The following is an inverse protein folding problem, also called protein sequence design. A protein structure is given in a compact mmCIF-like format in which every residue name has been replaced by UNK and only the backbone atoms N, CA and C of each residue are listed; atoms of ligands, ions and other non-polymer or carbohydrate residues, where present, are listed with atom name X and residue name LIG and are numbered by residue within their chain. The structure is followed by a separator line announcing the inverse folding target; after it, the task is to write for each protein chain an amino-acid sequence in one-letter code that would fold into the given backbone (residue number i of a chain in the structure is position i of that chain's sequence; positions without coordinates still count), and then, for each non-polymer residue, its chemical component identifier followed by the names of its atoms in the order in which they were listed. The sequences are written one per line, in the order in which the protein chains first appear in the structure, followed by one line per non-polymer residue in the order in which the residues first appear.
data_IF_959209043136
#
_entry.id   IF_959209043136
#
_cell.length_a   1.000
_cell.length_b   1.000
_cell.length_c   1.000
_cell.angle_alpha   90.00
_cell.angle_beta   90.00
_cell.angle_gamma   90.00
#
_symmetry.space_group_name_H-M   'P 1'
#
loop_
_entity.id
_entity.type
_entity.pdbx_description
1 polymer ?
#
# COMPACT_ATOMS: atom_id res chain seq x y z
N UNK A 1 25.73 11.92 0.15
CA UNK A 1 25.14 13.33 -0.06
C UNK A 1 24.07 13.20 -1.21
N UNK A 2 22.84 13.90 -0.67
CA UNK A 2 21.59 13.76 -1.16
C UNK A 2 21.55 14.61 -2.30
N UNK A 3 20.94 14.61 -3.37
CA UNK A 3 20.88 15.22 -4.74
C UNK A 3 19.51 16.44 -4.69
N UNK A 4 19.97 17.07 -5.44
CA UNK A 4 18.94 18.06 -5.20
C UNK A 4 17.24 17.33 -6.09
N UNK A 5 17.63 16.37 -6.66
CA UNK A 5 15.98 15.98 -7.32
C UNK A 5 15.56 14.82 -6.33
N UNK A 6 16.10 14.52 -5.00
CA UNK A 6 15.51 13.74 -3.54
C UNK A 6 14.17 14.61 -3.54
N UNK A 7 13.88 13.60 -2.73
CA UNK A 7 12.46 14.35 -2.19
C UNK A 7 12.03 13.44 -0.93
N UNK A 8 11.21 14.42 -0.27
CA UNK A 8 10.72 14.01 0.92
C UNK A 8 9.30 13.64 1.44
N UNK A 9 9.04 12.27 1.73
CA UNK A 9 8.08 12.09 2.02
C UNK A 9 7.11 12.88 3.05
N UNK A 10 5.83 13.33 3.24
CA UNK A 10 5.55 14.24 3.78
C UNK A 10 4.19 13.57 4.54
N UNK A 11 2.93 13.03 3.60
CA UNK A 11 2.12 12.33 4.11
C UNK A 11 1.69 11.09 3.11
N UNK A 12 1.25 9.46 3.44
CA UNK A 12 0.85 9.01 3.00
C UNK A 12 -0.86 8.39 3.85
N UNK A 13 -1.76 8.69 2.92
CA UNK A 13 -2.98 8.15 2.71
C UNK A 13 -3.66 7.06 2.02
N UNK A 14 -4.43 6.19 2.51
CA UNK A 14 -4.87 5.27 2.01
C UNK A 14 -6.69 5.09 2.09
N UNK A 15 -7.13 4.85 1.22
CA UNK A 15 -8.80 5.12 1.15
C UNK A 15 -9.06 3.27 0.50
N UNK A 16 -9.70 3.15 1.05
CA UNK A 16 -10.75 1.66 0.01
C UNK A 16 -11.84 2.28 -0.67
N UNK A 17 -11.86 1.42 -2.10
CA UNK A 17 -13.39 1.30 -2.56
C UNK A 17 -13.44 -0.36 -2.85
N UNK A 18 -14.71 -0.58 -3.16
CA UNK A 18 -15.35 -1.82 -3.21
C UNK A 18 -16.24 -1.22 -4.42
N UNK A 19 -16.05 -2.61 -5.45
CA UNK A 19 -16.68 -2.64 -6.81
C UNK A 19 -17.03 -3.78 -7.10
N UNK A 20 -18.22 -4.08 -7.62
CA UNK A 20 -18.85 -5.61 -7.94
C UNK A 20 -18.38 -5.96 -9.50
N UNK A 21 -18.06 -7.30 -9.44
CA UNK A 21 -18.22 -7.50 -11.17
C UNK A 21 -19.46 -7.35 -11.91
N UNK A 22 -19.36 -7.18 -13.20
CA UNK A 22 -20.13 -7.53 -14.01
C UNK A 22 -20.52 -9.10 -14.08
N UNK A 23 -19.77 -10.12 -14.27
CA UNK A 23 -19.76 -11.24 -14.22
C UNK A 23 -18.54 -11.82 -13.22
N UNK A 24 -19.70 -12.94 -12.28
CA UNK A 24 -18.28 -13.74 -11.62
C UNK A 24 -17.66 -14.30 -12.41
N UNK A 25 -15.90 -14.00 -11.64
CA UNK A 25 -14.37 -14.34 -12.03
C UNK A 25 -14.29 -15.62 -11.24
N UNK A 26 -14.05 -16.72 -12.11
CA UNK A 26 -13.25 -17.83 -11.56
C UNK A 26 -11.84 -18.53 -11.73
N UNK A 27 -10.79 -18.08 -10.17
CA UNK A 27 -9.66 -18.32 -10.27
C UNK A 27 -9.24 -19.07 -9.16
N UNK A 28 -8.41 -19.91 -9.60
CA UNK A 28 -7.95 -20.93 -8.67
C UNK A 28 -8.58 -21.40 -7.51
N UNK A 29 -9.96 -22.20 -8.42
CA UNK A 29 -10.94 -22.55 -7.80
C UNK A 29 -11.97 -22.16 -6.90
N UNK A 30 -11.73 -20.69 -6.78
CA UNK A 30 -12.67 -20.01 -6.19
C UNK A 30 -13.68 -19.11 -7.59
N UNK A 31 -14.94 -18.91 -6.83
CA UNK A 31 -16.11 -17.51 -7.50
C UNK A 31 -15.45 -15.99 -6.78
N UNK A 32 -15.44 -15.40 -7.47
CA UNK A 32 -15.03 -13.78 -7.01
C UNK A 32 -15.98 -12.90 -7.77
N UNK A 33 -16.84 -12.30 -6.77
CA UNK A 33 -17.90 -11.28 -7.49
C UNK A 33 -17.65 -9.79 -7.27
N UNK A 34 -16.38 -9.62 -6.10
CA UNK A 34 -16.40 -8.15 -5.63
C UNK A 34 -14.98 -7.96 -5.89
N UNK A 35 -14.28 -6.35 -5.63
CA UNK A 35 -12.73 -6.45 -5.19
C UNK A 35 -12.94 -5.47 -4.60
N UNK A 36 -12.17 -5.31 -3.67
CA UNK A 36 -11.39 -4.48 -3.18
C UNK A 36 -10.14 -3.93 -3.60
N UNK A 37 -10.38 -2.13 -3.79
CA UNK A 37 -9.41 -1.58 -4.32
C UNK A 37 -8.62 -0.31 -3.03
N UNK A 38 -7.80 -0.34 -2.92
CA UNK A 38 -6.58 0.13 -2.26
C UNK A 38 -6.42 1.42 -3.00
N UNK A 39 -6.39 3.10 -2.71
CA UNK A 39 -5.74 3.67 -3.42
C UNK A 39 -4.82 4.45 -2.53
N UNK A 40 -3.83 4.99 -2.55
CA UNK A 40 -2.42 5.18 -1.98
C UNK A 40 -2.39 6.09 -1.90
N UNK A 41 -2.43 7.85 -1.33
CA UNK A 41 -2.21 8.88 -1.88
C UNK A 41 -0.86 9.60 -0.81
N UNK A 42 0.39 10.16 -1.92
CA UNK A 42 1.60 10.00 -1.61
C UNK A 42 1.49 11.81 -1.76
N UNK A 43 2.22 12.61 -0.59
CA UNK A 43 2.51 13.97 -0.83
C UNK A 43 3.95 13.75 -0.50
N UNK A 44 4.64 14.56 -1.07
CA UNK A 44 6.50 14.73 -1.23
C UNK A 44 6.90 16.26 -1.25
N UNK A 45 7.77 16.48 -1.09
CA UNK A 45 8.37 17.89 -1.19
C UNK A 45 9.85 17.61 -1.88
N UNK A 46 10.24 18.76 -3.27
CA UNK A 46 11.54 18.20 -3.38
C UNK A 46 12.40 18.73 -2.11
N UNK A 47 13.78 18.35 -2.33
CA UNK A 47 14.66 18.77 -1.13
C UNK A 47 15.04 20.60 -1.17
N UNK A 48 14.78 21.44 -0.84
CA UNK A 48 14.74 22.43 -0.55
C UNK A 48 13.73 23.80 -0.78
N UNK A 49 12.53 23.01 -1.44
CA UNK A 49 11.45 23.14 -2.01
C UNK A 49 10.49 23.11 -0.82
N UNK A 50 9.27 24.40 -0.99
CA UNK A 50 8.49 23.87 0.05
C UNK A 50 6.83 23.47 -0.24
N UNK A 51 6.83 24.00 -1.92
CA UNK A 51 6.08 22.92 -3.07
C UNK A 51 5.88 21.51 -2.93
N UNK A 52 4.57 21.07 -2.36
CA UNK A 52 3.78 20.17 -2.20
C UNK A 52 3.44 19.21 -3.19
N UNK A 53 3.85 18.31 -3.96
CA UNK A 53 2.91 17.24 -5.23
C UNK A 53 2.56 16.58 -4.35
N UNK A 54 1.42 15.95 -5.24
CA UNK A 54 0.85 14.16 -4.56
C UNK A 54 0.90 13.38 -6.06
N UNK A 55 1.35 12.70 -5.36
CA UNK A 55 1.12 11.29 -6.57
C UNK A 55 0.19 10.14 -5.70
N UNK A 56 -0.38 9.31 -6.38
CA UNK A 56 -1.32 8.58 -6.36
C UNK A 56 -1.17 7.13 -7.30
N UNK A 57 -1.54 6.20 -6.21
CA UNK A 57 -1.37 4.63 -6.75
C UNK A 57 -2.74 3.98 -6.34
N UNK A 58 -2.91 2.87 -7.03
CA UNK A 58 -4.83 2.26 -6.99
C UNK A 58 -4.03 0.81 -7.26
N UNK A 59 -4.45 -0.23 -6.51
CA UNK A 59 -4.19 -1.66 -6.91
C UNK A 59 -5.11 -1.89 -6.32
N UNK A 60 -5.74 -3.76 -6.46
CA UNK A 60 -6.98 -4.44 -6.36
C UNK A 60 -5.92 -5.12 -4.97
N UNK A 61 -6.91 -5.89 -3.90
CA UNK A 61 -6.25 -6.39 -2.66
C UNK A 61 -6.05 -7.40 -2.85
N UNK A 62 -6.23 -7.97 -4.09
CA UNK A 62 -6.01 -9.62 -4.46
C UNK A 62 -5.53 -10.70 -3.26
N UNK A 63 -6.27 -10.60 -2.37
CA UNK A 63 -6.70 -11.50 -1.20
C UNK A 63 -6.83 -12.88 -1.80
N UNK A 64 -7.91 -12.85 -2.97
CA UNK A 64 -8.72 -14.19 -3.23
C UNK A 64 -7.42 -14.92 -4.19
N UNK A 65 -6.09 -14.34 -4.86
CA UNK A 65 -5.27 -14.90 -5.32
C UNK A 65 -3.98 -14.97 -4.51
N UNK A 66 -3.42 -13.76 -3.61
CA UNK A 66 -2.10 -13.83 -2.85
C UNK A 66 -2.28 -15.02 -1.92
N UNK A 67 -3.14 -15.48 -1.54
CA UNK A 67 -3.53 -16.67 -0.45
C UNK A 67 -3.54 -18.64 -0.96
N UNK A 68 -2.75 -19.03 -1.00
CA UNK A 68 -3.17 -20.87 -1.34
C UNK A 68 -3.83 -21.45 0.15
N UNK A 69 -4.46 -20.98 1.03
CA UNK A 69 -5.11 -21.26 1.97
C UNK A 69 -6.65 -21.53 2.33
N UNK A 70 -7.23 -22.07 3.26
CA UNK A 70 -8.43 -22.42 3.33
C UNK A 70 -9.54 -21.08 4.35
N UNK A 71 -8.17 -20.25 4.40
CA UNK A 71 -9.02 -19.10 5.38
C UNK A 71 -10.09 -18.89 4.96
N UNK A 72 -11.09 -18.14 5.35
CA UNK A 72 -11.92 -17.15 4.64
C UNK A 72 -11.40 -15.83 4.07
N UNK A 73 -12.12 -15.35 2.63
CA UNK A 73 -11.72 -14.24 1.74
C UNK A 73 -11.65 -12.46 2.71
N UNK A 74 -13.02 -13.03 3.58
CA UNK A 74 -12.84 -11.59 4.37
C UNK A 74 -11.92 -11.31 5.00
N UNK A 75 -11.30 -12.76 6.22
CA UNK A 75 -10.51 -12.31 6.92
C UNK A 75 -9.13 -11.94 6.21
N UNK A 76 -8.65 -12.52 5.19
CA UNK A 76 -7.48 -12.35 4.62
C UNK A 76 -7.31 -10.30 4.11
N UNK A 77 -8.65 -10.15 3.40
CA UNK A 77 -9.02 -9.11 3.58
C UNK A 77 -8.43 -7.86 4.25
N UNK A 78 -9.27 -8.20 5.59
CA UNK A 78 -8.91 -7.56 6.90
C UNK A 78 -7.60 -7.18 7.32
N UNK A 79 -6.52 -8.19 7.10
CA UNK A 79 -5.12 -8.59 6.98
C UNK A 79 -4.60 -7.65 6.26
N UNK A 80 -4.85 -8.05 4.57
CA UNK A 80 -4.18 -6.83 3.73
C UNK A 80 -4.48 -5.78 4.41
N UNK A 81 -5.46 -4.64 4.33
CA UNK A 81 -5.75 -3.80 4.64
C UNK A 81 -5.18 -3.06 5.82
N UNK A 82 -4.94 -3.77 7.11
CA UNK A 82 -4.46 -3.19 8.16
C UNK A 82 -3.11 -3.15 7.77
N UNK A 83 -2.40 -4.23 7.40
CA UNK A 83 -0.92 -4.05 6.72
C UNK A 83 -0.76 -2.95 6.30
N UNK A 84 -1.66 -2.82 5.12
CA UNK A 84 -1.27 -1.34 4.28
C UNK A 84 -1.84 -0.35 5.35
N UNK A 85 -2.36 -0.28 6.13
CA UNK A 85 -2.92 0.98 6.82
C UNK A 85 -1.49 0.86 8.10
N UNK A 86 -1.30 0.21 8.50
CA UNK A 86 0.16 0.14 9.17
C UNK A 86 1.49 0.69 8.96
N UNK A 87 1.30 0.34 7.13
CA UNK A 87 2.65 0.89 6.21
C UNK A 87 2.68 2.02 6.18
N UNK A 88 1.51 2.72 5.71
CA UNK A 88 1.07 3.73 5.62
C UNK A 88 1.85 4.90 6.94
N UNK A 89 1.27 4.65 7.97
CA UNK A 89 1.61 5.32 8.81
C UNK A 89 3.33 5.30 9.63
N UNK A 90 4.02 4.26 9.37
CA UNK A 90 4.82 3.85 9.69
C UNK A 90 5.88 4.51 8.40
N UNK A 91 5.52 4.56 7.07
CA UNK A 91 6.17 4.88 6.23
C UNK A 91 6.12 6.68 6.59
N UNK A 92 5.09 7.38 6.71
CA UNK A 92 4.82 8.72 7.09
C UNK A 92 5.67 9.18 8.35
N UNK A 93 5.99 7.96 9.09
CA UNK A 93 6.41 8.66 11.02
C UNK A 93 7.91 8.48 10.25
N UNK A 94 8.53 7.26 9.60
CA UNK A 94 9.90 7.63 9.13
C UNK A 94 10.15 9.28 8.73
N UNK A 95 9.33 9.88 7.95
CA UNK A 95 10.34 11.17 7.53
C UNK A 95 10.99 11.24 6.22
N UNK A 96 11.17 9.81 5.51
CA UNK A 96 11.85 9.52 4.74
C UNK A 96 12.17 10.27 3.76
N UNK A 97 13.68 10.76 3.07
CA UNK A 97 14.04 11.39 2.33
C UNK A 97 14.85 10.88 1.46
N UNK A 98 14.94 11.22 0.25
CA UNK A 98 15.93 10.43 -0.80
C UNK A 98 15.36 10.00 -2.39
N UNK A 99 15.94 9.64 -3.07
CA UNK A 99 15.50 9.00 -4.42
C UNK A 99 14.28 8.16 -4.29
N UNK A 100 13.10 8.21 -5.00
CA UNK A 100 12.03 7.35 -4.66
C UNK A 100 12.14 6.07 -4.65
N UNK A 101 13.29 5.19 -5.73
CA UNK A 101 13.10 3.66 -5.51
C UNK A 101 14.37 3.38 -3.86
N UNK A 102 14.96 4.66 -3.45
CA UNK A 102 15.33 3.50 -2.50
C UNK A 102 13.96 4.01 -0.74
N UNK A 103 13.71 5.13 -1.35
CA UNK A 103 12.29 5.29 -0.51
C UNK A 103 11.69 3.92 -0.45
N UNK A 104 11.46 3.96 -1.67
CA UNK A 104 10.30 2.33 -1.97
C UNK A 104 11.24 1.51 -0.94
N UNK A 105 12.69 1.02 -1.32
CA UNK A 105 13.43 -0.42 -0.71
C UNK A 105 13.14 0.18 1.00
N UNK A 106 13.27 1.30 1.83
CA UNK A 106 13.39 1.33 2.75
C UNK A 106 11.70 0.70 3.30
N UNK A 107 11.08 1.34 2.43
CA UNK A 107 9.27 1.10 3.30
C UNK A 107 9.22 -0.33 3.04
N UNK A 108 9.74 -0.92 1.89
CA UNK A 108 9.89 -2.19 1.98
C UNK A 108 10.17 -3.11 3.48
N UNK A 109 11.21 -2.78 4.12
CA UNK A 109 11.80 -3.55 5.23
C UNK A 109 10.85 -2.77 6.41
N UNK A 110 10.14 -1.89 6.15
CA UNK A 110 9.51 -1.45 7.23
C UNK A 110 8.03 -2.37 7.32
N UNK A 111 7.51 -2.43 6.11
CA UNK A 111 6.38 -3.83 5.88
C UNK A 111 6.33 -5.45 5.95
N UNK A 112 8.11 -5.33 5.66
CA UNK A 112 8.57 -6.69 6.43
C UNK A 112 8.26 -6.98 7.84
N UNK A 113 9.06 -5.75 9.25
CA UNK A 113 8.85 -5.81 10.03
C UNK A 113 7.45 -5.73 10.84
N UNK A 114 6.37 -5.11 10.04
CA UNK A 114 4.66 -5.12 10.63
C UNK A 114 4.60 -6.44 10.45
N UNK A 115 4.92 -7.17 9.00
CA UNK A 115 4.49 -8.34 9.23
C UNK A 115 4.79 -9.63 10.11
N UNK A 116 6.17 -9.31 10.54
CA UNK A 116 6.50 -10.27 11.82
C UNK A 116 5.83 -9.49 13.69
N UNK A 117 5.41 -8.43 13.46
CA UNK A 117 4.69 -8.32 14.30
C UNK A 117 3.04 -8.40 14.15
N UNK A 118 2.30 -8.80 13.70
CA UNK A 118 1.03 -9.36 13.44
C UNK A 118 1.07 -11.08 12.99
N UNK A 119 2.13 -12.10 13.24
CA UNK A 119 2.02 -13.26 13.58
C UNK A 119 1.49 -13.62 14.86
#
# INVERSE_FOLDING_TARGET
MGKATDINLKTVENSTRAFQYRQPMKFGGRVVEDVCVLRTEVSVTQVGGRKKTVGVGEMTMGNAWAWPSKIPSKITLKLLIELAKRLAARAQDASLTGDPLQITHRIGKLRDAISSEMV
#
